data_IF_612862521812
#
_entry.id   IF_612862521812
#
_cell.length_a   1.000
_cell.length_b   1.000
_cell.length_c   1.000
_cell.angle_alpha   90.00
_cell.angle_beta   90.00
_cell.angle_gamma   90.00
#
_symmetry.space_group_name_H-M   'P 1'
#
loop_
_entity.id
_entity.type
_entity.pdbx_description
1 polymer ?
#
# COMPACT_ATOMS: atom_id res chain seq x y z
N UNK A 1 32.94 11.70 27.61
CA UNK A 1 32.24 10.92 28.07
C UNK A 1 31.52 9.90 26.86
N UNK A 2 32.11 9.12 26.26
CA UNK A 2 31.11 8.44 25.01
C UNK A 2 30.24 6.92 25.90
N UNK A 3 29.39 7.39 25.91
CA UNK A 3 27.77 6.71 26.49
C UNK A 3 28.23 5.23 25.50
N UNK A 4 28.49 4.10 26.20
CA UNK A 4 28.28 2.92 25.18
C UNK A 4 26.97 2.76 24.74
N UNK A 5 26.26 2.34 23.90
CA UNK A 5 24.80 1.96 22.96
C UNK A 5 24.38 0.94 24.65
N UNK A 6 23.35 1.85 25.14
CA UNK A 6 22.66 0.67 25.72
C UNK A 6 22.22 -0.63 25.05
N UNK A 7 22.76 -1.71 25.69
CA UNK A 7 22.21 -3.15 24.76
C UNK A 7 20.89 -3.34 25.26
N UNK A 8 19.78 -2.77 25.51
CA UNK A 8 18.63 -2.88 26.34
C UNK A 8 17.16 -2.21 24.99
N UNK A 9 18.13 -1.46 24.17
CA UNK A 9 16.91 -0.92 23.15
C UNK A 9 15.93 -2.26 21.91
N UNK A 10 15.30 -2.29 22.48
CA UNK A 10 14.83 -3.28 21.42
C UNK A 10 14.18 -2.37 20.22
N UNK A 11 14.36 -2.88 19.09
CA UNK A 11 13.81 -1.92 17.78
C UNK A 11 12.66 -1.87 17.30
N UNK A 12 11.79 -1.23 16.74
CA UNK A 12 10.09 -1.33 16.94
C UNK A 12 9.95 -2.27 15.42
N UNK A 13 9.26 -3.22 15.30
CA UNK A 13 8.41 -3.59 14.16
C UNK A 13 8.24 -2.10 13.06
N UNK A 14 8.89 -2.30 11.74
CA UNK A 14 8.20 -1.80 11.26
C UNK A 14 7.84 -2.13 9.74
N UNK A 15 6.61 -2.26 9.20
CA UNK A 15 5.78 -2.56 8.16
C UNK A 15 5.51 -1.35 7.01
N UNK A 16 6.61 -1.77 5.70
CA UNK A 16 6.23 -1.11 4.61
C UNK A 16 5.32 -1.04 4.17
N UNK A 17 4.36 -0.39 3.73
CA UNK A 17 3.11 -0.59 2.93
C UNK A 17 3.21 0.37 1.57
N UNK A 18 3.25 -0.37 0.31
CA UNK A 18 3.39 0.33 -0.72
C UNK A 18 1.97 0.31 -1.45
N UNK A 19 1.15 1.20 -1.94
CA UNK A 19 0.19 1.51 -2.61
C UNK A 19 0.29 2.70 -4.00
N UNK A 20 1.49 2.58 -4.97
CA UNK A 20 2.07 2.98 -5.96
C UNK A 20 1.74 1.99 -6.82
N UNK A 21 1.39 2.49 -8.16
CA UNK A 21 0.70 0.97 -9.25
C UNK A 21 2.04 0.11 -9.13
N UNK A 22 3.30 1.04 -9.44
CA UNK A 22 4.51 0.06 -9.48
C UNK A 22 4.65 -0.81 -8.68
N UNK A 23 5.73 -1.96 -8.75
CA UNK A 23 5.98 -2.76 -7.65
C UNK A 23 7.66 -2.09 -6.84
N UNK A 24 7.38 -2.62 -5.43
CA UNK A 24 8.17 -1.86 -4.88
C UNK A 24 9.54 -2.25 -4.75
N UNK A 25 10.27 -2.31 -5.50
CA UNK A 25 11.64 -3.21 -6.02
C UNK A 25 12.75 -3.34 -5.30
N UNK A 26 13.00 -1.26 -5.33
CA UNK A 26 13.87 -1.89 -4.50
C UNK A 26 13.89 -1.26 -2.92
N UNK A 27 12.79 -1.41 -2.29
CA UNK A 27 12.71 -1.49 -0.85
C UNK A 27 12.69 -3.38 -0.25
N UNK A 28 12.13 -4.00 -1.66
CA UNK A 28 11.76 -5.03 -1.47
C UNK A 28 13.14 -5.89 -1.42
N UNK A 29 14.09 -5.50 -2.39
CA UNK A 29 15.34 -5.76 -2.26
C UNK A 29 15.86 -5.51 -1.09
N UNK A 30 16.17 -4.27 -0.62
CA UNK A 30 17.14 -3.83 0.47
C UNK A 30 16.29 -4.73 1.71
N UNK A 31 15.20 -4.99 1.95
CA UNK A 31 14.78 -6.21 3.04
C UNK A 31 14.56 -7.39 2.90
N UNK A 32 15.02 -8.07 1.79
CA UNK A 32 15.09 -9.46 1.68
C UNK A 32 15.72 -10.37 1.74
N UNK A 33 15.41 -10.95 2.95
CA UNK A 33 15.59 -12.37 3.67
C UNK A 33 16.47 -11.70 5.07
N UNK A 34 15.99 -10.39 5.49
CA UNK A 34 16.80 -9.35 6.64
C UNK A 34 16.27 -10.26 7.76
N UNK A 35 15.12 -11.11 7.92
CA UNK A 35 14.53 -11.73 8.82
C UNK A 35 15.84 -12.73 9.68
N UNK A 36 16.55 -13.15 8.53
CA UNK A 36 18.02 -14.28 8.88
C UNK A 36 18.85 -13.46 9.79
N UNK A 37 18.39 -12.34 10.53
CA UNK A 37 19.57 -11.80 11.13
C UNK A 37 19.08 -12.24 12.22
N UNK A 38 20.39 -12.21 13.85
CA UNK A 38 20.11 -12.59 15.49
C UNK A 38 19.30 -11.54 16.16
N UNK A 39 18.77 -10.78 15.37
CA UNK A 39 17.64 -9.91 16.01
C UNK A 39 16.35 -10.43 15.45
N UNK A 40 16.06 -11.58 14.56
CA UNK A 40 14.87 -11.58 14.58
C UNK A 40 14.15 -10.78 13.07
N UNK A 41 12.78 -11.45 12.92
CA UNK A 41 12.39 -10.34 11.53
C UNK A 41 11.93 -9.39 12.12
N UNK A 42 12.47 -7.99 11.49
CA UNK A 42 11.97 -6.56 11.78
C UNK A 42 11.48 -5.70 11.25
N UNK A 43 11.74 -5.69 9.77
CA UNK A 43 10.85 -5.28 8.47
C UNK A 43 9.79 -6.59 7.86
N UNK A 44 8.65 -5.31 7.14
CA UNK A 44 8.21 -6.34 6.39
C UNK A 44 8.02 -5.38 5.70
N UNK A 45 7.73 -5.89 4.30
CA UNK A 45 7.34 -5.44 2.91
C UNK A 45 6.15 -5.65 2.36
N UNK A 46 5.17 -5.02 2.19
CA UNK A 46 3.76 -5.48 1.23
C UNK A 46 3.65 -4.30 0.18
N UNK A 47 3.80 -4.67 -1.10
CA UNK A 47 3.67 -3.82 -2.11
C UNK A 47 2.02 -4.26 -2.98
N UNK A 48 1.44 -3.94 -2.90
CA UNK A 48 0.01 -3.86 -3.71
C UNK A 48 0.39 -3.17 -4.63
N UNK A 49 0.56 -3.71 -6.06
CA UNK A 49 0.79 -3.04 -7.79
C UNK A 49 0.29 -3.91 -8.75
N UNK A 50 0.59 -3.33 -10.02
CA UNK A 50 0.27 -3.49 -11.27
C UNK A 50 1.57 -4.76 -11.71
N UNK A 51 0.96 -5.95 -12.18
CA UNK A 51 2.43 -6.88 -12.34
C UNK A 51 1.71 -7.63 -13.59
N UNK A 52 2.65 -7.54 -14.59
CA UNK A 52 2.33 -8.27 -16.40
C UNK A 52 3.45 -8.31 -16.67
N UNK A 53 3.77 -9.33 -17.34
CA UNK A 53 5.19 -9.17 -18.62
C UNK A 53 5.41 -8.23 -18.98
N UNK A 54 6.78 -7.25 -18.59
CA UNK A 54 7.07 -6.11 -19.63
C UNK A 54 6.23 -4.74 -18.76
N UNK A 55 5.91 -4.61 -17.84
CA UNK A 55 5.94 -3.92 -16.54
C UNK A 55 6.82 -3.46 -15.84
N UNK A 56 6.85 -1.92 -15.70
CA UNK A 56 7.85 -1.69 -14.80
C UNK A 56 7.66 -1.77 -13.16
N UNK A 57 8.38 -2.21 -12.61
CA UNK A 57 10.11 -2.56 -13.08
C UNK A 57 9.74 -4.13 -13.04
N UNK A 58 10.83 -4.53 -13.86
CA UNK A 58 11.34 -6.22 -13.71
C UNK A 58 11.59 -6.75 -12.66
N UNK A 59 11.17 -7.25 -11.92
CA UNK A 59 11.76 -8.04 -10.83
C UNK A 59 10.46 -9.72 -10.57
N UNK A 60 11.55 -10.62 -9.92
CA UNK A 60 10.64 -11.55 -9.99
C UNK A 60 10.17 -11.35 -8.77
N UNK A 61 10.23 -10.77 -7.61
CA UNK A 61 9.56 -10.70 -6.25
C UNK A 61 8.18 -9.77 -6.60
N UNK A 62 7.99 -9.31 -7.89
CA UNK A 62 6.67 -8.43 -8.35
C UNK A 62 5.19 -9.03 -8.85
N UNK A 63 5.81 -10.87 -8.30
CA UNK A 63 4.56 -12.02 -8.43
C UNK A 63 4.08 -12.64 -7.12
N UNK A 64 3.26 -13.39 -7.08
CA UNK A 64 3.40 -14.05 -6.05
C UNK A 64 3.99 -15.51 -6.08
N UNK A 65 4.81 -15.65 -5.05
CA UNK A 65 6.06 -16.33 -4.73
C UNK A 65 5.35 -18.18 -4.35
N UNK A 66 5.87 -18.88 -4.36
CA UNK A 66 5.55 -20.15 -4.26
C UNK A 66 6.05 -20.30 -2.47
N UNK A 67 5.09 -20.24 -1.61
CA UNK A 67 5.08 -20.76 0.04
C UNK A 67 6.17 -21.58 0.18
N UNK A 68 5.61 -22.59 -0.31
CA UNK A 68 5.58 -23.93 -0.07
C UNK A 68 7.74 -24.10 -0.62
N UNK A 69 8.46 -23.14 -0.79
CA UNK A 69 9.79 -23.27 -1.56
C UNK A 69 10.59 -23.25 -0.32
N UNK A 70 11.59 -23.59 -0.67
CA UNK A 70 13.13 -23.88 0.04
C UNK A 70 12.94 -22.47 1.15
N UNK A 71 13.54 -21.53 -0.07
CA UNK A 71 13.78 -20.54 0.57
C UNK A 71 12.72 -19.25 0.21
N UNK A 72 11.32 -19.24 1.05
CA UNK A 72 10.45 -18.28 0.80
C UNK A 72 10.80 -17.51 2.62
N UNK A 73 10.55 -16.15 2.25
CA UNK A 73 10.50 -15.25 3.01
C UNK A 73 9.43 -14.77 2.98
N UNK A 74 8.69 -14.93 4.29
CA UNK A 74 7.56 -14.21 4.30
C UNK A 74 7.02 -12.97 4.57
N UNK A 75 8.63 -12.10 4.74
CA UNK A 75 8.27 -10.89 5.25
C UNK A 75 8.60 -9.74 4.15
N UNK A 76 8.87 -10.10 2.57
CA UNK A 76 9.03 -9.46 1.80
C UNK A 76 7.99 -9.91 0.39
N UNK A 77 6.80 -9.09 0.68
CA UNK A 77 5.58 -9.42 -0.13
C UNK A 77 4.95 -8.88 -1.32
N UNK A 78 4.20 -9.18 -2.46
CA UNK A 78 3.50 -9.12 -3.28
C UNK A 78 2.69 -9.52 -3.64
N UNK A 79 1.79 -8.20 -3.79
CA UNK A 79 -0.12 -8.58 -4.02
C UNK A 79 -0.17 -7.48 -5.47
N UNK A 80 -0.11 -8.49 -6.34
CA UNK A 80 0.16 -8.27 -7.95
C UNK A 80 -1.28 -8.17 -8.36
N UNK A 81 -1.46 -7.33 -9.19
CA UNK A 81 -3.27 -6.91 -9.47
C UNK A 81 -2.98 -7.19 -10.91
N UNK A 82 -4.27 -7.66 -11.83
CA UNK A 82 -4.47 -7.41 -12.97
C UNK A 82 -4.76 -5.40 -13.65
N UNK A 83 -5.38 -5.52 -14.78
CA UNK A 83 -6.02 -4.65 -14.98
C UNK A 83 -7.33 -3.94 -14.82
N UNK A 84 -7.06 -2.49 -14.52
CA UNK A 84 -8.36 -2.02 -14.07
C UNK A 84 -8.70 -1.68 -12.47
N UNK A 85 -8.27 -2.36 -11.63
CA UNK A 85 -8.21 -2.36 -10.34
C UNK A 85 -9.37 -1.13 -10.07
N UNK A 86 -10.11 -1.85 -9.49
CA UNK A 86 -11.05 -0.50 -8.59
C UNK A 86 -11.58 -0.59 -6.97
N UNK A 87 -12.30 0.51 -6.40
CA UNK A 87 -12.19 0.37 -5.31
C UNK A 87 -13.10 -0.75 -4.41
N UNK A 88 -14.24 -1.80 -5.50
CA UNK A 88 -14.01 -2.85 -5.02
C UNK A 88 -12.67 -4.37 -4.89
N UNK A 89 -12.11 -3.87 -6.22
CA UNK A 89 -10.82 -4.72 -5.77
C UNK A 89 -9.92 -4.61 -4.72
N UNK A 90 -9.70 -3.46 -4.25
CA UNK A 90 -9.44 -2.81 -3.19
C UNK A 90 -10.01 -3.29 -1.89
N UNK A 91 -11.29 -2.97 -1.66
CA UNK A 91 -12.40 -3.77 -1.09
C UNK A 91 -11.94 -5.13 -0.68
N UNK A 92 -11.85 -6.09 -1.58
CA UNK A 92 -11.84 -7.59 -1.67
C UNK A 92 -9.92 -7.68 -1.34
N UNK A 93 -9.47 -7.21 -1.49
CA UNK A 93 -8.05 -7.66 -1.11
C UNK A 93 -7.48 -7.23 0.28
N UNK A 94 -8.24 -6.20 0.77
CA UNK A 94 -7.98 -5.39 1.99
C UNK A 94 -8.58 -6.36 3.43
N UNK A 95 -9.07 -7.11 3.41
CA UNK A 95 -9.03 -8.36 4.87
C UNK A 95 -7.37 -9.08 4.76
N UNK A 96 -6.90 -9.22 3.36
CA UNK A 96 -5.53 -9.95 3.25
C UNK A 96 -4.56 -9.27 3.83
N UNK A 97 -4.51 -7.65 3.66
CA UNK A 97 -3.52 -6.64 4.12
C UNK A 97 -3.99 -6.55 5.63
N UNK A 98 -4.77 -6.68 5.81
CA UNK A 98 -5.13 -6.86 7.47
C UNK A 98 -4.64 -7.33 8.48
N UNK A 99 -4.66 -9.35 7.65
CA UNK A 99 -4.27 -10.28 8.12
C UNK A 99 -2.59 -10.34 7.95
N UNK A 100 -2.09 -9.68 7.52
CA UNK A 100 -0.36 -10.02 7.40
C UNK A 100 -0.16 -8.65 8.10
N UNK A 101 -0.77 -7.44 8.76
CA UNK A 101 -0.36 -6.44 9.67
C UNK A 101 -0.51 -7.13 10.95
N UNK A 102 -1.69 -7.51 11.48
CA UNK A 102 -1.99 -8.62 12.35
C UNK A 102 -0.96 -9.82 13.00
N UNK A 103 -0.47 -10.56 12.05
CA UNK A 103 0.23 -10.97 12.12
C UNK A 103 1.70 -10.67 12.42
N UNK A 104 1.73 -9.53 11.56
CA UNK A 104 3.47 -9.18 12.04
C UNK A 104 2.77 -8.10 12.96
N UNK A 105 2.06 -7.51 13.60
CA UNK A 105 2.07 -6.68 14.96
C UNK A 105 2.70 -5.51 14.66
N UNK A 106 3.21 -4.62 13.32
CA UNK A 106 4.00 -3.57 13.10
C UNK A 106 3.49 -2.87 14.95
N UNK A 107 4.64 -1.77 14.85
CA UNK A 107 4.37 -0.59 15.88
C UNK A 107 4.94 0.90 15.13
N UNK A 108 5.53 0.33 13.74
CA UNK A 108 5.47 2.02 13.02
C UNK A 108 5.15 1.33 11.78
N UNK A 109 4.18 1.83 10.81
CA UNK A 109 4.00 1.87 9.75
C UNK A 109 4.50 2.86 8.67
N UNK A 110 5.67 2.77 7.86
CA UNK A 110 5.80 3.48 6.39
C UNK A 110 4.53 3.22 5.37
N UNK A 111 4.34 4.41 5.16
CA UNK A 111 2.91 3.76 3.96
C UNK A 111 3.29 5.06 2.26
N UNK A 112 3.64 4.52 1.48
CA UNK A 112 3.99 4.96 0.10
C UNK A 112 2.88 5.14 -0.19
N UNK A 113 2.21 6.29 -0.67
CA UNK A 113 1.46 6.95 -0.95
C UNK A 113 1.46 7.30 -2.41
N UNK A 114 1.40 6.39 -3.61
CA UNK A 114 1.86 6.66 -4.98
C UNK A 114 -0.22 6.74 -5.30
N UNK A 115 -0.56 7.70 -6.62
CA UNK A 115 -1.27 7.93 -6.74
C UNK A 115 -1.60 7.90 -8.21
N UNK A 116 -0.21 7.41 -9.01
CA UNK A 116 -0.66 7.00 -10.36
C UNK A 116 -1.70 5.26 -10.74
N UNK A 117 -1.99 5.45 -9.58
CA UNK A 117 -3.16 4.13 -9.82
C UNK A 117 -4.33 4.73 -9.80
N UNK A 118 -4.35 5.99 -9.88
CA UNK A 118 -5.84 6.79 -9.76
C UNK A 118 -6.35 7.31 -11.28
N UNK A 119 -8.16 6.40 -11.30
CA UNK A 119 -8.25 7.14 -12.42
C UNK A 119 -8.07 8.30 -13.05
N UNK A 120 -7.89 8.86 -14.23
CA UNK A 120 -7.11 9.90 -15.46
C UNK A 120 -5.41 9.99 -15.38
N UNK A 121 -4.73 8.85 -14.52
CA UNK A 121 -3.32 9.03 -14.39
C UNK A 121 -2.75 8.37 -15.96
N UNK A 122 -2.12 9.56 -16.64
CA UNK A 122 -1.14 8.82 -18.02
C UNK A 122 -0.67 6.98 -17.73
N UNK A 123 -0.46 6.67 -16.94
CA UNK A 123 0.02 5.25 -17.00
C UNK A 123 -1.62 4.84 -17.22
N UNK A 124 -2.87 5.01 -17.09
CA UNK A 124 -4.18 4.44 -17.49
C UNK A 124 -4.34 2.70 -17.37
N UNK A 125 -3.76 2.56 -16.08
CA UNK A 125 -3.82 0.98 -15.85
C UNK A 125 -4.55 0.81 -14.70
N UNK A 126 -4.69 1.06 -13.75
CA UNK A 126 -5.88 1.38 -12.63
C UNK A 126 -7.27 1.91 -12.94
N UNK A 127 -7.99 2.05 -12.18
CA UNK A 127 -9.60 2.74 -11.76
C UNK A 127 -9.51 3.22 -10.44
N UNK A 128 -8.67 3.39 -9.64
CA UNK A 128 -9.01 3.76 -8.83
C UNK A 128 -9.58 4.78 -8.05
N UNK A 129 -9.91 5.14 -7.27
CA UNK A 129 -10.78 6.61 -7.08
C UNK A 129 -10.75 7.03 -5.46
N UNK A 130 -11.23 8.59 -5.38
CA UNK A 130 -10.81 8.81 -4.19
C UNK A 130 -12.51 9.01 -3.47
N UNK A 131 -13.95 8.07 -4.17
CA UNK A 131 -14.84 8.08 -3.79
C UNK A 131 -14.94 7.70 -2.07
N UNK A 132 -16.06 7.50 -1.86
CA UNK A 132 -16.55 7.51 -0.20
C UNK A 132 -16.59 5.87 0.34
N UNK A 133 -16.56 4.63 -0.90
CA UNK A 133 -16.57 3.79 -0.74
C UNK A 133 -15.77 2.86 -0.51
N UNK A 134 -16.17 1.63 0.06
CA UNK A 134 -15.18 0.89 0.95
C UNK A 134 -14.04 0.62 -0.09
N UNK A 135 -12.87 0.25 0.38
CA UNK A 135 -11.83 0.11 -0.14
C UNK A 135 -11.24 1.01 -1.34
N UNK A 136 -12.25 2.53 -1.53
CA UNK A 136 -11.29 3.63 -2.08
C UNK A 136 -9.89 3.83 -1.63
N UNK A 137 -9.34 4.85 -1.81
CA UNK A 137 -7.98 5.49 -1.67
C UNK A 137 -7.70 6.17 -0.29
N UNK A 138 -8.77 7.30 0.03
CA UNK A 138 -9.49 7.54 1.25
C UNK A 138 -9.52 6.59 2.27
N UNK A 139 -10.34 5.65 1.91
CA UNK A 139 -11.15 4.90 2.83
C UNK A 139 -9.93 3.71 3.28
N UNK A 140 -8.73 3.34 2.37
CA UNK A 140 -7.23 2.38 2.71
C UNK A 140 -6.26 3.28 3.76
N UNK A 141 -6.54 4.18 3.55
CA UNK A 141 -5.45 5.47 4.68
C UNK A 141 -5.80 5.70 5.69
N UNK A 142 -7.79 5.96 5.86
CA UNK A 142 -8.21 6.06 7.29
C UNK A 142 -7.67 4.79 8.30
N UNK A 143 -8.21 3.47 7.39
CA UNK A 143 -7.88 2.33 8.00
C UNK A 143 -6.67 2.45 8.73
N UNK A 144 -5.43 2.51 7.37
CA UNK A 144 -4.16 2.97 8.62
C UNK A 144 -4.18 3.85 9.70
N UNK A 145 -4.02 4.70 9.43
CA UNK A 145 -4.05 5.86 10.14
C UNK A 145 -4.39 6.42 11.46
N UNK A 146 -6.10 6.25 11.25
CA UNK A 146 -6.76 6.36 12.30
C UNK A 146 -7.62 4.81 12.83
N UNK A 147 -7.56 3.92 12.47
CA UNK A 147 -7.66 2.81 12.98
C UNK A 147 -6.73 1.60 13.46
N UNK A 148 -5.79 1.58 12.99
CA UNK A 148 -4.64 0.37 12.98
C UNK A 148 -4.12 0.75 14.17
N UNK A 149 -3.86 1.92 14.88
CA UNK A 149 -3.07 1.85 16.60
C UNK A 149 -1.39 2.40 16.23
N UNK A 150 -0.67 2.57 14.96
CA UNK A 150 0.56 2.41 14.78
C UNK A 150 1.01 4.14 14.36
N UNK A 151 2.25 4.19 14.52
CA UNK A 151 2.98 5.20 14.30
C UNK A 151 3.07 5.11 13.07
N UNK A 152 2.30 6.13 12.00
CA UNK A 152 2.41 6.34 10.95
C UNK A 152 3.38 7.64 9.95
N UNK A 153 4.29 7.15 9.17
CA UNK A 153 4.72 7.88 8.36
C UNK A 153 4.34 8.03 6.93
N UNK A 154 3.77 8.77 6.27
CA UNK A 154 3.43 8.85 4.55
C UNK A 154 4.70 9.61 3.57
N UNK A 155 4.74 9.14 3.14
CA UNK A 155 5.28 9.21 1.74
C UNK A 155 4.53 9.71 0.46
N UNK A 156 5.14 10.11 -0.53
CA UNK A 156 4.33 10.54 -1.96
C UNK A 156 4.72 9.52 -2.68
N UNK A 157 4.99 9.51 -3.90
CA UNK A 157 5.39 8.60 -4.53
C UNK A 157 5.15 8.94 -6.38
N UNK A 158 4.56 7.97 -7.06
CA UNK A 158 4.35 7.99 -8.46
C UNK A 158 2.87 8.88 -8.41
N UNK A 159 2.30 9.52 -9.68
CA UNK A 159 1.37 10.31 -9.82
C UNK A 159 1.68 11.56 -10.83
N UNK A 160 1.56 11.42 -12.01
CA UNK A 160 1.30 11.97 -13.03
C UNK A 160 0.23 12.64 -13.96
N UNK A 161 -0.66 12.54 -13.35
CA UNK A 161 -1.69 14.01 -13.31
C UNK A 161 -1.80 14.53 -12.43
N UNK A 162 -1.09 15.18 -12.49
CA UNK A 162 -0.37 16.55 -11.37
C UNK A 162 -2.22 17.30 -10.42
N UNK A 163 -2.47 17.70 -11.09
CA UNK A 163 -3.95 17.79 -10.38
C UNK A 163 -4.59 16.76 -9.60
N UNK A 164 -4.53 16.11 -10.24
CA UNK A 164 -5.37 14.90 -9.35
C UNK A 164 -4.82 14.05 -8.33
N UNK A 165 -3.23 14.06 -8.67
CA UNK A 165 -1.99 14.11 -7.54
C UNK A 165 -2.16 14.85 -6.51
N UNK A 166 -2.26 16.27 -6.41
CA UNK A 166 -2.51 17.41 -5.67
C UNK A 166 -3.72 17.10 -4.76
N UNK A 167 -5.06 16.83 -5.60
CA UNK A 167 -6.42 16.59 -4.90
C UNK A 167 -6.27 15.68 -3.79
N UNK A 168 -5.43 14.65 -4.42
CA UNK A 168 -5.32 12.83 -3.51
C UNK A 168 -4.24 13.21 -2.26
N UNK A 169 -3.24 13.48 -2.67
CA UNK A 169 -2.91 14.35 -1.58
C UNK A 169 -2.99 15.53 -0.08
N UNK A 170 -3.68 16.09 -0.58
CA UNK A 170 -4.09 17.00 0.51
C UNK A 170 -5.42 16.33 0.96
N UNK A 171 -6.52 15.33 0.49
CA UNK A 171 -7.07 14.40 0.63
C UNK A 171 -7.04 13.70 1.96
N UNK A 172 -5.92 13.08 1.42
CA UNK A 172 -5.12 12.09 2.74
C UNK A 172 -4.27 12.57 3.77
N UNK A 173 -3.67 13.89 3.67
CA UNK A 173 -3.35 14.69 4.79
C UNK A 173 -4.22 15.36 5.11
N UNK A 174 -5.62 15.78 5.17
CA UNK A 174 -6.81 15.64 6.05
C UNK A 174 -7.62 14.29 6.83
N UNK A 175 -7.18 13.71 6.06
CA UNK A 175 -7.74 12.31 7.03
C UNK A 175 -6.66 12.22 7.86
N UNK A 176 -5.08 11.80 7.69
CA UNK A 176 -4.23 11.70 8.59
C UNK A 176 -4.55 13.06 10.08
N UNK A 177 -4.77 13.99 9.56
CA UNK A 177 -5.51 14.96 10.60
C UNK A 177 -6.83 14.83 11.18
N UNK A 178 -7.44 13.82 11.19
CA UNK A 178 -8.32 13.54 11.53
C UNK A 178 -9.74 14.62 11.35
N UNK A 179 -9.78 15.38 9.80
CA UNK A 179 -10.55 16.21 9.33
C UNK A 179 -10.67 15.87 8.26
N UNK A 180 -11.22 14.88 7.59
CA UNK A 180 -11.53 14.68 6.40
C UNK A 180 -12.31 15.57 5.77
N UNK A 181 -11.78 16.43 4.66
CA UNK A 181 -12.01 17.27 3.74
C UNK A 181 -13.34 16.57 2.74
N UNK A 182 -14.66 17.26 2.68
CA UNK A 182 -15.25 16.83 1.66
C UNK A 182 -14.93 16.70 0.30
N UNK A 183 -15.16 15.90 -0.55
CA UNK A 183 -14.90 15.41 -1.79
C UNK A 183 -15.04 16.58 -3.00
N UNK A 184 -16.47 16.99 -2.44
CA UNK A 184 -17.43 17.96 -3.29
C UNK A 184 -16.50 19.77 -2.95
N UNK A 185 -15.72 19.57 -1.85
CA UNK A 185 -15.52 21.05 -1.47
C UNK A 185 -14.63 21.20 -2.88
N UNK A 186 -14.85 22.95 -2.58
CA UNK A 186 -13.56 23.90 -4.06
C UNK A 186 -12.79 23.71 -3.51
N UNK A 187 -11.66 23.63 -4.88
CA UNK A 187 -10.58 24.00 -4.47
C UNK A 187 -10.10 25.70 -4.43
N UNK A 188 -9.49 26.20 -3.33
CA UNK A 188 -9.25 26.66 -3.15
C UNK A 188 -8.68 28.26 -4.47
N UNK A 189 -9.00 29.21 -4.62
CA UNK A 189 -8.16 30.31 -5.49
C UNK A 189 -6.73 30.16 -5.32
N UNK A 190 -5.89 29.55 -6.33
CA UNK A 190 -4.42 29.80 -6.20
C UNK A 190 -3.91 29.85 -7.63
N UNK A 191 -2.82 30.24 -8.04
CA UNK A 191 -2.35 30.27 -9.27
C UNK A 191 -2.24 28.81 -9.95
N UNK A 192 -2.29 27.79 -9.69
CA UNK A 192 -2.56 26.70 -10.26
C UNK A 192 -3.79 26.26 -10.71
N UNK A 193 -4.98 27.09 -9.76
CA UNK A 193 -6.38 26.67 -9.75
C UNK A 193 -7.41 26.44 -11.60
N UNK A 194 -6.87 26.96 -12.64
CA UNK A 194 -7.18 26.40 -13.98
C UNK A 194 -7.05 24.85 -14.21
N UNK A 195 -5.89 24.38 -13.56
CA UNK A 195 -5.70 23.11 -13.74
C UNK A 195 -6.81 21.83 -13.59
N UNK A 196 -7.75 23.09 -12.42
CA UNK A 196 -8.79 21.81 -11.54
C UNK A 196 -9.54 21.57 -12.47
N UNK A 197 -10.25 22.35 -13.68
CA UNK A 197 -11.33 21.92 -14.26
C UNK A 197 -11.64 20.39 -14.44
N UNK A 198 -12.32 20.08 -15.47
CA UNK A 198 -14.03 21.07 -15.38
C UNK A 198 -14.90 21.25 -13.40
N UNK A 199 -14.16 20.41 -12.71
CA UNK A 199 -15.03 20.40 -11.73
C UNK A 199 -14.24 21.49 -10.49
N UNK A 200 -13.17 21.82 -10.34
CA UNK A 200 -12.71 22.89 -9.54
C UNK A 200 -13.15 22.37 -7.95
N UNK A 201 -13.54 20.80 -8.40
CA UNK A 201 -13.87 19.94 -6.91
C UNK A 201 -12.30 19.55 -5.99
N UNK A 202 -12.02 19.03 -5.09
CA UNK A 202 -11.52 18.00 -4.40
C UNK A 202 -11.24 16.62 -5.24
N UNK A 203 -12.84 16.63 -5.87
CA UNK A 203 -12.66 14.90 -6.13
C UNK A 203 -11.72 14.46 -7.47
N UNK A 204 -11.76 13.07 -7.12
CA UNK A 204 -11.34 12.73 -8.24
C UNK A 204 -12.26 10.57 -8.38
N UNK A 205 -13.33 10.71 -9.35
CA UNK A 205 -13.87 9.79 -9.70
C UNK A 205 -13.53 8.86 -10.47
N UNK A 206 -13.94 7.40 -9.92
CA UNK A 206 -13.58 6.26 -11.20
C UNK A 206 -13.71 6.71 -12.26
N UNK A 207 -13.22 5.86 -13.32
CA UNK A 207 -13.22 6.18 -14.84
C UNK A 207 -14.09 4.62 -15.01
N UNK A 208 -14.22 4.26 -16.60
CA UNK A 208 -15.23 3.16 -16.86
C UNK A 208 -14.42 2.53 -17.57
N UNK A 209 -13.08 2.31 -16.81
CA UNK A 209 -11.89 0.84 -17.22
C UNK A 209 -12.53 -0.39 -16.60
N UNK A 210 -12.63 -1.38 -17.49
CA UNK A 210 -13.59 -2.59 -16.80
C UNK A 210 -12.15 -3.30 -15.93
N UNK A 211 -12.49 -4.09 -15.07
CA UNK A 211 -11.97 -4.35 -14.14
C UNK A 211 -11.54 -5.79 -14.52
N UNK A 212 -10.18 -6.39 -14.33
CA UNK A 212 -9.87 -7.48 -15.28
C UNK A 212 -8.99 -8.66 -13.66
N UNK A 213 -9.89 -7.54 -12.18
CA UNK A 213 -9.80 -8.53 -11.25
C UNK A 213 -10.97 -9.64 -11.16
N UNK A 214 -10.86 -10.88 -11.92
CA UNK A 214 -11.59 -11.65 -11.39
C UNK A 214 -11.94 -12.21 -10.19
N UNK A 215 -12.82 -12.70 -9.84
CA UNK A 215 -13.16 -13.31 -8.16
C UNK A 215 -11.74 -14.31 -8.03
N UNK A 216 -12.64 -15.65 -8.85
CA UNK A 216 -11.36 -16.12 -8.55
C UNK A 216 -9.94 -16.03 -8.63
N UNK A 217 -9.28 -15.17 -9.06
CA UNK A 217 -7.99 -14.79 -8.81
C UNK A 217 -7.77 -13.92 -7.12
N UNK A 218 -8.84 -12.96 -6.95
CA UNK A 218 -9.01 -12.71 -5.74
C UNK A 218 -9.04 -13.45 -4.59
N UNK A 219 -9.97 -14.90 -4.83
CA UNK A 219 -10.41 -15.40 -3.62
C UNK A 219 -8.32 -16.57 -4.03
N UNK A 220 -7.53 -16.48 -4.52
CA UNK A 220 -6.31 -17.05 -4.69
C UNK A 220 -5.49 -16.32 -3.97
N UNK A 221 -5.24 -14.80 -4.43
CA UNK A 221 -4.88 -14.19 -3.63
C UNK A 221 -5.06 -13.82 -2.25
N UNK A 222 -6.22 -14.11 -1.36
CA UNK A 222 -6.73 -14.25 -0.29
C UNK A 222 -6.48 -15.71 0.35
N UNK A 223 -6.26 -16.85 -0.30
CA UNK A 223 -6.13 -17.84 0.20
C UNK A 223 -4.43 -17.64 0.66
N UNK A 224 -3.68 -17.27 -0.31
CA UNK A 224 -2.02 -17.21 -0.21
C UNK A 224 -1.73 -16.08 0.86
N UNK A 225 -2.39 -14.95 1.01
CA UNK A 225 -2.07 -14.50 2.06
C UNK A 225 -2.55 -14.53 3.73
N UNK A 226 -3.51 -15.98 3.62
CA UNK A 226 -3.91 -16.56 5.16
C UNK A 226 -2.90 -17.64 5.27
N UNK A 227 -2.02 -18.29 4.12
CA UNK A 227 -1.22 -19.08 4.59
C UNK A 227 0.06 -18.39 4.86
N UNK A 228 0.85 -16.99 3.90
CA UNK A 228 1.45 -16.50 4.65
C UNK A 228 1.42 -15.84 5.67
N UNK A 229 0.44 -15.40 6.15
CA UNK A 229 0.18 -14.72 7.57
C UNK A 229 0.26 -15.67 8.64
N UNK A 230 0.03 -17.14 8.55
CA UNK A 230 -0.20 -18.05 9.65
C UNK A 230 1.87 -18.17 9.67
N UNK A 231 2.19 -18.46 8.46
CA UNK A 231 3.52 -18.70 8.81
C UNK A 231 4.72 -17.19 9.30
N UNK A 232 4.04 -16.21 9.16
CA UNK A 232 4.66 -15.29 10.25
C UNK A 232 4.35 -15.03 10.98
N UNK A 233 2.90 -15.33 11.86
CA UNK A 233 2.81 -15.57 13.53
C UNK A 233 3.33 -16.93 13.81
N UNK A 234 3.85 -18.15 13.46
CA UNK A 234 4.80 -19.20 13.74
C UNK A 234 6.51 -18.53 13.66
N UNK A 235 6.49 -17.74 12.69
CA UNK A 235 8.18 -17.14 13.00
C UNK A 235 8.33 -15.80 14.14
N UNK A 236 6.93 -15.22 14.16
CA UNK A 236 7.04 -14.31 15.10
C UNK A 236 6.96 -14.55 16.24
N UNK A 237 6.47 -16.05 16.94
CA UNK A 237 5.98 -16.55 18.25
C UNK A 237 7.38 -17.14 18.73
N UNK A 238 8.53 -17.64 18.12
CA UNK A 238 9.47 -18.01 18.15
C UNK A 238 10.75 -17.15 18.72
N UNK A 239 10.67 -16.05 18.16
CA UNK A 239 11.62 -14.90 18.31
C UNK A 239 11.08 -14.14 20.00
N UNK A 240 9.73 -14.54 20.12
CA UNK A 240 9.82 -14.06 21.68
C UNK A 240 10.59 -14.65 22.86
#
# INVERSE_FOLDING_TARGET
>A
MHRCPDSSVRRPRVMYLDLDLHFSDAVSEAFLDSSATALGPQILTLSIHHSTPGFFPHSYLATLRDPSADRFDPFTLSMPLDRGATDATFARIWPSVERVKEAFRPEVLIVQCGVDGLAGDSHAIWNWSLNDGEGSLGWCVDRICNQWGCTVLMLGGGGYNHPNAARAWTYLTSIALRRPLARDADIPDHAAFPLYAPSFTLDVPAGNAPDQNGDAYLDEITTYFHEVARMIEERMSTCT
#
